data_IF_994171438990
#
_entry.id   IF_994171438990
#
_cell.length_a   1.000
_cell.length_b   1.000
_cell.length_c   1.000
_cell.angle_alpha   90.00
_cell.angle_beta   90.00
_cell.angle_gamma   90.00
#
_symmetry.space_group_name_H-M   'P 1'
#
loop_
_entity.id
_entity.type
_entity.pdbx_description
1 polymer ?
#
# COMPACT_ATOMS: atom_id res chain seq x y z
N UNK A 1 3.15 11.96 -5.00
CA UNK A 1 3.41 11.42 -4.02
C UNK A 1 5.22 11.32 -3.73
N UNK A 2 5.22 11.41 -2.29
CA UNK A 2 6.44 11.55 -1.89
C UNK A 2 7.24 10.11 -1.90
N UNK A 3 7.06 9.01 -1.78
CA UNK A 3 6.99 7.86 -1.65
C UNK A 3 6.91 6.80 -3.55
N UNK A 4 6.36 7.70 -4.09
CA UNK A 4 6.27 7.26 -5.58
C UNK A 4 4.85 6.27 -5.41
N UNK A 5 4.23 5.83 -4.70
CA UNK A 5 3.18 4.91 -4.54
C UNK A 5 1.79 4.83 -5.30
N UNK A 6 1.90 5.06 -6.73
CA UNK A 6 1.08 5.67 -7.56
C UNK A 6 -0.14 4.61 -7.35
N UNK A 7 0.17 3.19 -7.02
CA UNK A 7 -0.92 1.95 -7.17
C UNK A 7 -1.26 1.46 -5.61
N UNK A 8 -1.35 2.60 -4.82
CA UNK A 8 -1.65 2.30 -3.43
C UNK A 8 -2.86 3.22 -2.91
N UNK A 9 -4.16 2.74 -3.25
CA UNK A 9 -4.94 3.68 -2.61
C UNK A 9 -6.58 2.81 -1.56
N UNK A 10 -7.41 3.59 -0.73
CA UNK A 10 -8.25 3.37 0.24
C UNK A 10 -9.52 2.90 -0.93
N UNK A 11 -9.37 3.61 -1.77
CA UNK A 11 -10.60 3.68 -2.89
C UNK A 11 -10.61 2.45 -3.78
N UNK A 12 -11.57 2.03 -4.65
CA UNK A 12 -11.56 1.30 -5.59
C UNK A 12 -11.48 2.47 -6.65
N UNK A 13 -10.39 1.24 -7.95
CA UNK A 13 -10.48 2.17 -9.06
C UNK A 13 -10.62 1.13 -10.14
N UNK A 14 -11.30 1.81 -11.13
CA UNK A 14 -12.11 0.15 -12.18
C UNK A 14 -11.08 -0.31 -12.89
N UNK A 15 -10.19 0.36 -12.99
CA UNK A 15 -9.13 -0.28 -13.69
C UNK A 15 -8.06 -1.51 -13.35
N UNK A 16 -8.94 -1.63 -11.58
CA UNK A 16 -7.93 -2.42 -10.81
C UNK A 16 -8.75 -4.03 -10.71
N UNK A 17 -9.70 -3.86 -11.18
CA UNK A 17 -10.48 -4.80 -11.58
C UNK A 17 -9.94 -6.14 -12.13
N UNK A 18 -9.25 -5.84 -12.89
CA UNK A 18 -7.82 -6.88 -13.56
C UNK A 18 -6.85 -7.52 -12.67
N UNK A 19 -6.32 -6.53 -12.24
CA UNK A 19 -5.13 -6.68 -11.64
C UNK A 19 -5.27 -7.12 -9.99
N UNK A 20 -7.01 -6.99 -9.41
CA UNK A 20 -6.31 -7.58 -7.84
C UNK A 20 -6.72 -9.06 -7.97
N UNK A 21 -5.93 -9.54 -7.11
CA UNK A 21 -6.24 -11.14 -6.90
C UNK A 21 -7.39 -11.55 -6.70
N UNK A 22 -8.32 -12.55 -6.44
CA UNK A 22 -9.33 -13.32 -5.67
C UNK A 22 -8.58 -13.56 -4.30
N UNK A 23 -9.19 -12.77 -3.58
CA UNK A 23 -9.21 -13.56 -2.21
C UNK A 23 -9.73 -14.95 -1.94
N UNK A 24 -9.33 -15.71 -0.81
CA UNK A 24 -9.85 -16.73 -0.77
C UNK A 24 -10.09 -17.05 1.19
N UNK A 25 -11.29 -17.72 1.46
CA UNK A 25 -11.24 -17.84 2.98
C UNK A 25 -10.62 -19.26 3.63
N UNK A 26 -10.11 -19.52 4.84
CA UNK A 26 -9.76 -20.62 5.52
C UNK A 26 -10.46 -21.90 4.68
N UNK A 27 -11.67 -21.95 4.17
CA UNK A 27 -12.62 -22.83 3.56
C UNK A 27 -12.15 -23.36 1.98
N UNK A 28 -11.30 -22.65 1.50
CA UNK A 28 -11.31 -22.18 0.09
C UNK A 28 -12.17 -21.57 -0.61
N UNK A 29 -13.56 -20.74 -0.17
CA UNK A 29 -13.85 -20.07 -0.66
C UNK A 29 -13.54 -19.06 -1.26
N UNK A 30 -13.75 -18.47 -2.34
CA UNK A 30 -13.42 -17.28 -3.36
C UNK A 30 -14.18 -15.82 -2.77
N UNK A 31 -13.46 -15.35 -1.86
CA UNK A 31 -13.89 -13.70 -1.52
C UNK A 31 -13.39 -12.88 -2.64
N UNK A 32 -14.45 -12.45 -3.11
CA UNK A 32 -14.00 -10.91 -4.33
C UNK A 32 -13.33 -9.61 -3.71
N UNK A 33 -12.39 -9.14 -4.49
CA UNK A 33 -11.82 -7.64 -4.19
C UNK A 33 -12.58 -6.76 -2.96
N UNK A 34 -12.85 -6.04 -2.04
CA UNK A 34 -14.00 -4.87 -1.79
C UNK A 34 -13.21 -3.65 -1.21
N UNK A 35 -13.82 -2.53 -1.10
CA UNK A 35 -13.66 -1.48 -0.41
C UNK A 35 -14.12 -1.84 1.28
N UNK A 36 -12.92 -1.79 2.07
CA UNK A 36 -13.45 -1.84 3.96
C UNK A 36 -13.43 -0.08 3.77
N UNK A 37 -14.85 -0.04 4.78
CA UNK A 37 -14.70 1.16 5.19
C UNK A 37 -14.75 1.71 6.08
N UNK A 38 -13.85 1.14 7.14
CA UNK A 38 -12.62 1.98 8.23
C UNK A 38 -11.94 2.40 7.55
N UNK A 39 -11.10 2.04 6.23
CA UNK A 39 -9.69 2.57 5.54
C UNK A 39 -8.41 2.60 6.58
N UNK A 40 -8.02 3.14 7.19
CA UNK A 40 -6.73 3.00 7.57
C UNK A 40 -6.30 1.86 8.43
N UNK A 41 -7.51 1.21 9.33
CA UNK A 41 -7.19 -0.22 9.86
C UNK A 41 -6.59 -1.67 9.35
N UNK A 42 -7.14 -1.86 8.03
CA UNK A 42 -6.95 -2.43 6.95
C UNK A 42 -7.62 -2.30 5.56
N UNK A 43 -7.73 -1.47 4.98
CA UNK A 43 -8.24 -1.47 4.10
C UNK A 43 -7.63 -0.69 2.48
N UNK A 44 -6.37 -0.26 2.51
CA UNK A 44 -5.49 -0.38 1.56
C UNK A 44 -5.03 -1.47 0.86
N UNK A 45 -5.02 -0.79 -0.93
CA UNK A 45 -5.16 -1.66 -1.66
C UNK A 45 -3.76 -1.37 -2.30
N UNK A 46 -3.05 -2.06 -2.47
CA UNK A 46 -1.24 -1.78 -3.05
C UNK A 46 -0.42 -2.90 -3.78
N UNK A 47 0.27 -2.42 -4.44
CA UNK A 47 1.43 -3.19 -4.93
C UNK A 47 2.11 -3.55 -4.12
N UNK A 48 3.21 -4.91 -4.02
CA UNK A 48 4.00 -5.53 -3.00
C UNK A 48 5.41 -4.20 -3.51
N UNK A 49 5.41 -3.91 -5.08
CA UNK A 49 6.74 -2.62 -5.00
C UNK A 49 6.16 -1.03 -4.21
N UNK A 50 4.88 -0.89 -3.98
CA UNK A 50 4.14 0.31 -3.59
C UNK A 50 4.84 0.05 -2.03
N UNK A 51 4.75 -1.19 -1.41
CA UNK A 51 4.69 -1.62 -0.20
C UNK A 51 6.16 -1.36 0.80
N UNK A 52 7.24 -2.19 -0.88
CA UNK A 52 8.69 -2.34 -0.69
C UNK A 52 9.39 -0.80 -0.59
N UNK A 53 8.68 0.09 -1.89
CA UNK A 53 8.90 1.60 -1.26
C UNK A 53 8.67 2.47 0.17
N UNK A 54 7.86 1.69 0.69
CA UNK A 54 7.60 2.72 2.14
C UNK A 54 8.18 1.59 2.62
N UNK A 55 8.38 0.74 2.91
CA UNK A 55 9.33 -0.50 4.05
C UNK A 55 10.96 0.88 3.87
N UNK A 56 11.57 0.53 2.80
CA UNK A 56 12.92 1.17 2.45
C UNK A 56 13.18 2.62 2.77
N UNK A 57 12.10 3.51 2.88
CA UNK A 57 11.92 4.81 3.43
C UNK A 57 12.19 4.77 5.30
N UNK A 58 11.55 3.82 5.80
CA UNK A 58 11.65 3.66 7.22
C UNK A 58 12.84 2.99 7.54
N UNK A 59 13.64 2.09 6.68
CA UNK A 59 15.45 2.39 7.13
C UNK A 59 16.52 2.77 6.56
N UNK A 60 16.55 3.72 5.65
CA UNK A 60 17.68 4.65 5.52
C UNK A 60 17.06 5.80 6.40
N UNK A 61 18.41 6.39 6.68
CA UNK A 61 18.27 7.99 7.04
C UNK A 61 18.43 8.78 6.01
N UNK A 62 18.10 9.69 5.64
CA UNK A 62 17.87 10.27 4.35
C UNK A 62 19.28 11.20 3.67
N UNK A 63 19.72 9.91 3.15
CA UNK A 63 20.86 10.36 2.95
C UNK A 63 21.49 9.52 1.30
N UNK A 64 20.78 9.17 0.75
CA UNK A 64 20.70 8.70 -0.62
C UNK A 64 19.80 9.55 -1.81
N UNK A 65 19.68 11.15 -1.63
CA UNK A 65 18.65 11.55 -2.60
C UNK A 65 17.35 11.27 -2.59
N UNK A 66 16.90 10.48 -1.38
CA UNK A 66 15.62 9.70 -0.83
C UNK A 66 14.86 11.22 -0.36
N UNK A 67 13.40 11.54 -0.89
CA UNK A 67 12.47 12.22 0.03
C UNK A 67 12.76 12.27 1.48
N UNK A 68 13.39 13.12 2.18
CA UNK A 68 12.96 13.04 3.62
C UNK A 68 11.17 13.56 3.67
N UNK A 69 10.96 12.08 4.50
CA UNK A 69 9.10 12.16 4.78
C UNK A 69 9.10 12.70 5.77
N UNK A 70 9.90 12.05 7.14
CA UNK A 70 10.01 12.36 8.49
C UNK A 70 11.35 12.69 8.95
N UNK A 71 11.34 13.98 9.73
CA UNK A 71 13.05 14.15 10.22
C UNK A 71 13.54 13.30 11.33
N UNK A 72 14.77 13.36 11.36
CA UNK A 72 14.90 12.19 12.84
C UNK A 72 14.86 12.26 13.70
N UNK A 73 14.13 13.81 14.01
CA UNK A 73 13.84 14.15 15.51
C UNK A 73 11.99 13.51 15.77
N UNK A 74 11.52 13.44 14.55
CA UNK A 74 10.03 12.72 14.80
C UNK A 74 10.24 11.14 14.85
N UNK A 75 11.25 10.27 14.96
CA UNK A 75 11.55 8.80 15.14
C UNK A 75 12.01 8.45 15.96
#
# INVERSE_FOLDING_TARGET
LPLGMQYSSFDWQEDWSSRVPMGYDLQNNPVPPYVYPYKASGGLLSTVNDIARFAIAEMAPANNGQPEVLSGESI
#
